data_IF_950454219966
#
_entry.id   IF_950454219966
#
_cell.length_a   1.000
_cell.length_b   1.000
_cell.length_c   1.000
_cell.angle_alpha   90.00
_cell.angle_beta   90.00
_cell.angle_gamma   90.00
#
_symmetry.space_group_name_H-M   'P 1'
#
loop_
_entity.id
_entity.type
_entity.pdbx_description
1 polymer ?
#
# COMPACT_ATOMS: atom_id res chain seq x y z
N UNK A 1 -5.25 -40.51 14.60
CA UNK A 1 -4.55 -39.83 14.48
C UNK A 1 -5.25 -38.92 13.34
N UNK A 2 -5.79 -37.21 14.23
CA UNK A 2 -6.38 -35.72 13.26
C UNK A 2 -4.88 -35.48 12.83
N UNK A 3 -4.87 -35.75 11.30
CA UNK A 3 -3.81 -34.75 10.40
C UNK A 3 -3.80 -33.68 10.95
N UNK A 4 -3.49 -32.65 11.95
CA UNK A 4 -3.72 -31.17 11.87
C UNK A 4 -2.89 -30.90 10.46
N UNK A 5 -4.11 -30.43 9.97
CA UNK A 5 -3.68 -29.35 8.47
C UNK A 5 -3.76 -28.42 9.14
N UNK A 6 -2.27 -28.06 9.46
CA UNK A 6 -1.50 -26.52 9.23
C UNK A 6 -1.74 -26.01 8.09
N UNK A 7 -2.16 -24.81 8.28
CA UNK A 7 -2.94 -23.93 7.21
C UNK A 7 -1.24 -22.85 7.67
N UNK A 8 -1.19 -23.13 6.25
CA UNK A 8 0.72 -22.48 6.66
C UNK A 8 0.03 -20.70 5.78
N UNK A 9 -0.14 -20.02 6.74
CA UNK A 9 -0.87 -18.55 6.56
C UNK A 9 0.23 -18.11 5.63
N UNK A 10 -0.13 -17.20 5.05
CA UNK A 10 1.26 -16.84 4.04
C UNK A 10 2.03 -15.44 4.20
N UNK A 11 0.84 -14.40 5.18
CA UNK A 11 1.13 -13.32 5.85
C UNK A 11 0.20 -13.31 6.97
N UNK A 12 0.43 -11.95 8.02
CA UNK A 12 -0.38 -11.78 9.22
C UNK A 12 -1.34 -10.43 8.17
N UNK A 13 -2.71 -10.99 7.91
CA UNK A 13 -3.63 -10.33 7.37
C UNK A 13 -3.60 -8.46 8.37
N UNK A 14 -3.83 -9.11 10.11
CA UNK A 14 -3.74 -7.53 10.89
C UNK A 14 -2.69 -6.64 9.80
N UNK A 15 -1.24 -7.05 9.58
CA UNK A 15 -0.07 -6.25 8.49
C UNK A 15 -0.65 -5.42 7.87
N UNK A 16 -1.50 -6.05 7.37
CA UNK A 16 -1.86 -5.33 5.96
C UNK A 16 -3.18 -3.83 6.72
N UNK A 17 -3.55 -4.22 7.53
CA UNK A 17 -4.89 -3.14 7.87
C UNK A 17 -4.02 -2.45 8.68
N UNK A 18 -3.01 -2.58 9.39
CA UNK A 18 -2.07 -1.78 10.04
C UNK A 18 -0.99 -0.99 9.05
N UNK A 19 -0.86 -1.63 8.03
CA UNK A 19 -0.08 -0.92 6.74
C UNK A 19 -1.05 -0.20 6.23
N UNK A 20 -1.94 -0.32 5.67
CA UNK A 20 -3.29 0.72 5.61
C UNK A 20 -3.38 1.35 5.80
N UNK A 21 -3.94 1.59 7.34
CA UNK A 21 -3.94 2.76 7.97
C UNK A 21 -2.67 3.20 8.20
N UNK A 22 -1.62 3.16 8.54
CA UNK A 22 -0.33 3.98 8.05
C UNK A 22 -0.03 4.31 7.33
N UNK A 23 -0.53 3.93 6.21
CA UNK A 23 0.20 4.57 4.34
C UNK A 23 -1.01 5.77 4.47
N UNK A 24 -2.28 5.27 4.93
CA UNK A 24 -3.28 6.60 5.19
C UNK A 24 -2.62 7.94 6.12
N UNK A 25 -2.73 7.61 6.86
CA UNK A 25 -2.15 8.72 8.18
C UNK A 25 -0.90 9.30 7.50
N UNK A 26 -0.01 8.75 6.93
CA UNK A 26 1.03 9.34 6.76
C UNK A 26 0.79 10.22 5.37
N UNK A 27 0.43 9.37 4.52
CA UNK A 27 -0.19 10.32 3.71
C UNK A 27 -0.88 11.45 3.86
N UNK A 28 -2.43 11.45 4.41
CA UNK A 28 -2.95 12.61 5.12
C UNK A 28 -1.85 13.98 5.53
N UNK A 29 -0.79 13.43 6.32
CA UNK A 29 0.52 14.29 6.88
C UNK A 29 0.65 14.88 5.79
N UNK A 30 1.45 14.22 5.23
CA UNK A 30 2.03 15.02 3.88
C UNK A 30 1.11 15.66 2.71
N UNK A 31 0.00 15.26 2.72
CA UNK A 31 -1.40 16.53 2.21
C UNK A 31 -1.46 17.64 2.67
N UNK A 32 -1.59 17.59 4.14
CA UNK A 32 -1.71 18.58 4.91
C UNK A 32 -0.60 19.63 5.43
N UNK A 33 0.53 18.92 5.27
CA UNK A 33 2.11 20.13 4.68
C UNK A 33 2.26 20.23 3.70
N UNK A 34 1.95 19.83 2.56
CA UNK A 34 2.13 20.32 1.51
C UNK A 34 0.78 21.46 0.86
N UNK A 35 -0.46 21.08 1.21
CA UNK A 35 -1.15 21.89 1.15
C UNK A 35 -0.88 23.56 2.16
N UNK A 36 -0.61 22.98 3.57
CA UNK A 36 -0.19 24.82 4.61
C UNK A 36 1.49 25.42 4.00
N UNK A 37 2.07 24.42 2.84
CA UNK A 37 3.00 24.95 2.19
C UNK A 37 2.85 25.75 0.87
N UNK A 38 1.39 25.60 0.37
CA UNK A 38 1.17 26.45 -0.85
C UNK A 38 1.00 25.91 -2.35
N UNK A 39 0.91 23.79 -2.26
CA UNK A 39 0.93 23.05 -2.73
C UNK A 39 -0.75 23.52 -3.19
N UNK A 40 -1.56 23.74 -4.20
CA UNK A 40 -2.42 24.01 -4.98
C UNK A 40 -3.27 22.54 -4.83
N UNK A 41 -2.86 21.17 -5.37
CA UNK A 41 -3.52 19.75 -4.94
C UNK A 41 -4.30 20.25 -6.46
N UNK A 42 -4.15 20.64 -7.58
CA UNK A 42 -4.79 20.34 -8.33
C UNK A 42 -3.97 19.82 -9.64
N UNK A 43 -4.39 19.14 -10.44
CA UNK A 43 -4.81 18.51 -11.55
C UNK A 43 -5.07 18.77 -12.69
N UNK A 44 -4.20 18.60 -14.29
CA UNK A 44 -4.55 19.06 -14.99
C UNK A 44 -5.48 17.82 -16.23
N UNK A 45 -5.07 16.63 -15.61
CA UNK A 45 -5.80 15.22 -15.79
C UNK A 45 -5.94 14.42 -14.99
N UNK A 46 -6.38 13.65 -14.70
CA UNK A 46 -7.13 12.11 -14.45
C UNK A 46 -8.13 11.78 -13.95
N UNK A 47 -8.72 11.08 -12.39
CA UNK A 47 -10.09 11.17 -12.08
C UNK A 47 -10.35 11.89 -11.22
N UNK A 48 -9.37 12.58 -10.62
CA UNK A 48 -10.05 13.99 -10.00
C UNK A 48 -9.23 15.31 -10.43
N UNK A 49 -9.80 16.45 -10.59
CA UNK A 49 -8.75 17.71 -11.01
C UNK A 49 -9.08 17.94 -9.37
N UNK A 50 -9.26 18.05 -8.61
CA UNK A 50 -8.73 18.61 -7.29
C UNK A 50 -8.45 17.14 -6.27
N UNK A 51 -7.76 17.14 -5.30
CA UNK A 51 -7.43 16.04 -4.51
C UNK A 51 -7.57 17.04 -3.16
N UNK A 52 -8.34 15.67 -2.16
CA UNK A 52 -8.66 16.33 -1.00
C UNK A 52 -8.47 15.03 0.18
N UNK A 53 -8.66 15.13 1.17
CA UNK A 53 -8.38 14.42 1.92
C UNK A 53 -8.92 13.08 1.78
N UNK A 54 -10.39 13.29 1.92
CA UNK A 54 -11.49 12.23 1.73
C UNK A 54 -10.61 11.22 0.56
N UNK A 55 -10.36 11.65 -0.59
CA UNK A 55 -9.85 10.73 -1.78
C UNK A 55 -9.04 10.05 -1.43
N UNK A 56 -7.85 10.24 -0.31
CA UNK A 56 -6.42 9.78 0.36
C UNK A 56 -7.26 8.57 1.33
N UNK A 57 -8.18 8.96 1.69
CA UNK A 57 -8.63 7.78 2.80
C UNK A 57 -9.83 6.59 1.64
N UNK A 58 -10.21 6.99 0.73
CA UNK A 58 -11.03 6.01 -0.39
C UNK A 58 -10.18 5.91 -1.08
N UNK A 59 -8.77 5.87 -1.62
CA UNK A 59 -7.55 5.56 -2.58
C UNK A 59 -6.66 4.73 -1.86
N UNK A 60 -6.09 5.00 -0.15
CA UNK A 60 -5.45 4.57 0.00
C UNK A 60 -5.97 2.84 1.34
N UNK A 61 -6.92 2.97 1.57
CA UNK A 61 -7.48 2.06 2.69
C UNK A 61 -8.18 0.84 1.76
N UNK A 62 -9.07 0.99 1.04
CA UNK A 62 -9.84 0.13 0.43
C UNK A 62 -8.92 -0.60 -0.67
N UNK A 63 -8.10 -0.14 -1.36
CA UNK A 63 -7.32 -0.60 -2.30
C UNK A 63 -6.09 -1.60 -1.43
N UNK A 64 -5.42 -1.07 -0.27
CA UNK A 64 -4.69 -2.02 -0.07
C UNK A 64 -5.46 -3.02 0.93
N UNK A 65 -6.09 -3.17 1.54
CA UNK A 65 -6.75 -3.87 2.60
C UNK A 65 -7.28 -4.95 0.97
N UNK A 66 -8.16 -4.65 -0.02
CA UNK A 66 -8.79 -5.63 -1.29
C UNK A 66 -7.74 -6.57 -1.83
N UNK A 67 -6.92 -5.69 -1.72
CA UNK A 67 -5.60 -6.48 -2.75
C UNK A 67 -5.07 -7.56 -2.12
N UNK A 68 -4.45 -7.35 -0.96
CA UNK A 68 -3.62 -8.01 0.66
C UNK A 68 -4.47 -8.80 0.81
N UNK A 69 -5.88 -8.40 0.95
CA UNK A 69 -6.54 -9.88 0.98
C UNK A 69 -6.75 -10.89 0.04
N UNK A 70 -6.89 -10.81 -1.55
CA UNK A 70 -6.70 -11.54 -2.39
C UNK A 70 -5.36 -11.84 -2.31
N UNK A 71 -4.31 -11.03 -2.19
CA UNK A 71 -3.12 -11.70 -2.33
C UNK A 71 -3.32 -12.89 -0.69
N UNK A 72 -3.44 -12.85 -0.18
CA UNK A 72 -3.86 -13.84 1.13
C UNK A 72 -4.49 -14.55 0.60
N UNK A 73 -5.19 -14.70 0.35
CA UNK A 73 -6.36 -15.90 -0.76
C UNK A 73 -5.40 -16.88 -1.30
N UNK A 74 -5.01 -15.63 -2.62
CA UNK A 74 -3.88 -16.54 -3.50
C UNK A 74 -2.88 -17.49 -3.00
N UNK A 75 -2.03 -17.04 -1.83
CA UNK A 75 -0.89 -17.29 -1.40
C UNK A 75 -1.35 -18.80 -0.34
N UNK A 76 -2.19 -18.99 -0.13
CA UNK A 76 -2.99 -19.76 0.55
C UNK A 76 -2.56 -21.01 -0.20
N UNK A 77 -2.82 -21.26 -1.81
CA UNK A 77 -2.74 -21.93 -2.84
C UNK A 77 -1.39 -21.84 -3.41
N UNK A 78 -0.78 -21.03 -3.19
CA UNK A 78 0.57 -20.86 -4.10
C UNK A 78 1.56 -19.57 -3.39
N UNK A 79 1.92 -20.06 -2.85
CA UNK A 79 3.20 -18.95 -1.50
C UNK A 79 4.31 -18.58 -2.25
N UNK A 80 4.62 -18.30 -3.67
CA UNK A 80 5.27 -17.79 -4.59
C UNK A 80 4.91 -16.83 -5.10
N UNK A 81 3.20 -16.53 -4.64
CA UNK A 81 2.55 -15.32 -5.82
C UNK A 81 2.73 -14.10 -4.77
N UNK A 82 3.29 -14.18 -3.21
CA UNK A 82 3.27 -12.97 -2.36
C UNK A 82 4.45 -12.60 -2.83
N UNK A 83 5.66 -12.81 -3.15
CA UNK A 83 6.72 -12.45 -3.52
C UNK A 83 7.00 -11.27 -4.92
N UNK A 84 5.59 -11.75 -5.99
CA UNK A 84 5.04 -11.71 -7.24
C UNK A 84 4.57 -10.12 -6.75
N UNK A 85 3.49 -10.22 -6.24
CA UNK A 85 2.34 -9.66 -5.55
C UNK A 85 3.41 -7.98 -5.06
N UNK A 86 4.04 -8.80 -3.96
CA UNK A 86 4.80 -7.27 -3.96
C UNK A 86 5.87 -6.33 -4.91
N UNK A 87 6.67 -7.19 -5.75
CA UNK A 87 7.05 -6.29 -6.33
C UNK A 87 6.16 -5.55 -7.33
N UNK A 88 5.31 -6.35 -7.91
CA UNK A 88 4.66 -5.61 -9.07
C UNK A 88 3.74 -4.27 -8.30
N UNK A 89 2.93 -4.94 -7.32
CA UNK A 89 2.48 -3.50 -6.79
C UNK A 89 3.68 -2.18 -6.01
N UNK A 90 4.20 -2.44 -5.71
CA UNK A 90 5.59 -1.88 -5.61
C UNK A 90 6.10 -0.50 -6.95
N UNK A 91 6.23 -1.68 -7.77
CA UNK A 91 6.67 -1.24 -9.24
C UNK A 91 5.70 -0.19 -9.71
N UNK A 92 4.38 -0.46 -9.15
CA UNK A 92 3.04 0.01 -10.02
C UNK A 92 3.25 1.30 -9.36
N UNK A 93 3.15 1.14 -8.23
CA UNK A 93 2.53 2.56 -7.47
C UNK A 93 4.19 3.17 -7.82
N UNK A 94 5.10 3.19 -7.99
CA UNK A 94 6.34 3.63 -8.31
C UNK A 94 6.16 4.68 -9.40
N UNK A 95 5.56 3.73 -10.70
CA UNK A 95 4.88 3.82 -11.81
C UNK A 95 4.14 5.26 -11.61
N UNK A 96 3.53 5.05 -10.94
CA UNK A 96 2.49 5.92 -10.90
C UNK A 96 2.68 7.33 -9.79
N UNK A 97 3.81 7.92 -8.69
CA UNK A 97 4.72 8.56 -8.24
C UNK A 97 5.15 9.18 -9.57
N UNK A 98 5.78 8.52 -10.01
CA UNK A 98 6.45 9.50 -11.27
C UNK A 98 5.59 10.68 -12.63
N UNK A 99 4.71 9.63 -12.49
CA UNK A 99 3.09 10.08 -13.31
C UNK A 99 2.83 11.80 -13.11
N UNK A 100 2.83 11.54 -11.66
CA UNK A 100 2.17 12.77 -11.11
C UNK A 100 2.95 14.39 -11.51
N UNK A 101 4.34 13.97 -11.48
CA UNK A 101 4.96 15.19 -12.43
C UNK A 101 4.46 15.54 -13.52
N UNK A 102 3.82 15.08 -14.43
CA UNK A 102 3.47 15.25 -15.52
C UNK A 102 1.71 16.22 -15.58
N UNK A 103 1.51 15.53 -14.42
CA UNK A 103 -0.21 16.16 -14.41
C UNK A 103 -0.62 16.88 -13.37
N UNK A 104 0.23 17.35 -12.48
CA UNK A 104 0.34 18.87 -11.23
C UNK A 104 0.26 19.52 -11.57
N UNK A 105 -0.83 20.75 -11.73
CA UNK A 105 -0.41 22.07 -11.91
C UNK A 105 0.28 22.78 -11.22
N UNK A 106 1.02 22.30 -10.04
CA UNK A 106 2.03 22.91 -9.82
C UNK A 106 2.73 21.83 -8.65
N UNK A 107 4.72 22.39 -8.71
CA UNK A 107 5.44 21.27 -8.43
C UNK A 107 5.57 20.82 -6.79
N UNK A 108 4.78 21.78 -6.01
CA UNK A 108 4.85 21.44 -4.64
C UNK A 108 3.61 20.28 -4.72
N UNK A 109 2.62 20.51 -5.34
CA UNK A 109 1.13 19.03 -5.74
C UNK A 109 2.04 17.64 -6.23
N UNK A 110 2.99 17.90 -6.99
CA UNK A 110 3.76 16.84 -7.64
C UNK A 110 4.20 15.71 -7.29
N UNK A 111 5.22 16.84 -6.24
CA UNK A 111 6.54 15.84 -5.12
C UNK A 111 5.11 15.31 -4.11
N UNK A 112 4.33 16.03 -3.76
CA UNK A 112 3.51 15.84 -2.59
C UNK A 112 2.56 14.32 -2.76
N UNK A 113 2.24 14.27 -3.80
CA UNK A 113 1.62 13.41 -4.44
C UNK A 113 2.50 11.95 -4.35
N UNK A 114 3.47 12.43 -5.55
CA UNK A 114 4.53 11.66 -5.06
C UNK A 114 4.86 10.74 -4.47
N UNK A 115 5.32 11.90 -3.09
CA UNK A 115 5.54 11.24 -1.84
C UNK A 115 4.65 10.00 -1.18
N UNK A 116 3.49 10.51 -1.28
CA UNK A 116 2.14 9.62 -1.03
C UNK A 116 2.22 8.48 -1.62
N UNK A 117 2.23 8.36 -3.26
CA UNK A 117 2.62 6.89 -3.60
C UNK A 117 3.65 6.20 -3.18
N UNK A 118 4.89 6.80 -2.85
CA UNK A 118 6.03 6.07 -2.52
C UNK A 118 5.74 5.43 -1.25
N UNK A 119 5.10 6.31 -0.30
CA UNK A 119 4.07 5.74 1.41
C UNK A 119 3.86 4.26 0.75
N UNK A 120 2.36 4.49 0.64
CA UNK A 120 1.58 3.04 -0.27
C UNK A 120 2.52 1.99 -0.70
N UNK A 121 3.64 2.36 -1.30
CA UNK A 121 4.26 1.51 -2.27
C UNK A 121 5.21 0.98 -0.75
N UNK A 122 6.00 1.37 -0.17
CA UNK A 122 6.75 1.15 0.98
C UNK A 122 5.61 0.04 1.81
N UNK A 123 4.84 0.69 1.98
CA UNK A 123 3.51 -0.25 3.12
C UNK A 123 2.97 -1.08 2.31
N UNK A 124 2.60 -1.45 1.16
CA UNK A 124 2.34 -2.55 0.43
C UNK A 124 3.38 -3.49 0.77
N UNK A 125 4.67 -3.06 0.08
CA UNK A 125 5.94 -3.57 0.28
C UNK A 125 5.82 -4.60 1.37
N UNK A 126 6.49 -4.28 2.26
CA UNK A 126 6.18 -4.25 3.67
C UNK A 126 4.67 -5.04 4.12
N UNK A 127 3.54 -4.89 3.79
CA UNK A 127 2.75 -6.26 4.26
C UNK A 127 2.61 -7.08 3.60
N UNK A 128 2.87 -7.34 2.14
CA UNK A 128 2.96 -8.60 1.84
C UNK A 128 3.95 -9.36 1.22
N UNK A 129 4.80 -8.90 2.22
CA UNK A 129 5.95 -9.80 2.34
C UNK A 129 5.94 -11.29 3.31
N UNK A 130 6.58 -12.07 2.71
CA UNK A 130 6.16 -13.81 2.85
C UNK A 130 7.40 -13.91 3.84
N UNK A 131 7.92 -13.27 4.82
CA UNK A 131 8.68 -13.54 5.64
C UNK A 131 8.04 -14.02 7.26
N UNK A 132 7.13 -13.85 7.75
CA UNK A 132 6.19 -14.56 8.20
C UNK A 132 6.49 -15.81 8.54
N UNK A 133 6.88 -16.84 7.22
CA UNK A 133 7.29 -17.67 7.35
C UNK A 133 8.18 -18.37 8.83
N UNK A 134 9.15 -17.38 8.96
CA UNK A 134 9.87 -17.95 9.96
C UNK A 134 9.43 -17.19 11.47
N UNK A 135 8.37 -15.92 11.66
CA UNK A 135 7.54 -15.70 13.09
C UNK A 135 6.77 -16.99 13.22
N UNK A 136 6.09 -17.85 12.57
CA UNK A 136 5.04 -18.70 12.16
C UNK A 136 5.88 -19.79 12.86
N UNK A 137 7.02 -19.95 12.02
CA UNK A 137 8.03 -21.36 12.26
C UNK A 137 8.22 -21.55 13.74
N UNK A 138 8.94 -19.94 14.07
CA UNK A 138 9.62 -19.40 15.81
C UNK A 138 7.99 -20.07 16.60
N UNK A 139 6.92 -19.70 16.75
CA UNK A 139 5.58 -19.41 16.96
C UNK A 139 5.36 -21.30 17.07
N UNK A 140 5.78 -22.02 16.50
CA UNK A 140 5.10 -23.52 16.34
C UNK A 140 6.39 -23.86 17.24
N UNK A 141 7.66 -23.58 17.05
CA UNK A 141 8.28 -24.55 17.86
C UNK A 141 8.90 -24.18 19.08
N UNK A 142 8.25 -23.54 19.88
CA UNK A 142 8.24 -23.31 21.36
C UNK A 142 6.62 -24.09 21.65
#
# INVERSE_FOLDING_TARGET
MQADVKFKMPFNFVQVLIAAFGAMALSMLTFFIAEAAGASMKFSDGMFRNLDFIHIIRFTVPPIVVLGFLTFLIARGRPGFCRVAQVIGLALLLLSAVTQLFFAEDAGSAVAVAIMHVIVGASWYIAVNNSNKRANERAMAG
#
